data_IF_393594634896
#
_entry.id   IF_393594634896
#
_cell.length_a   1.000
_cell.length_b   1.000
_cell.length_c   1.000
_cell.angle_alpha   90.00
_cell.angle_beta   90.00
_cell.angle_gamma   90.00
#
_symmetry.space_group_name_H-M   'P 1'
#
loop_
_entity.id
_entity.type
_entity.pdbx_description
1 polymer ?
#
# COMPACT_ATOMS: atom_id res chain seq x y z
N UNK A 1 -12.40 1.97 -10.90
CA UNK A 1 -11.67 3.29 -12.00
C UNK A 1 -10.63 3.81 -10.79
N UNK A 2 -10.01 4.99 -11.53
CA UNK A 2 -9.48 5.98 -10.36
C UNK A 2 -9.49 7.27 -11.71
N UNK A 3 -10.20 8.16 -11.93
CA UNK A 3 -9.68 9.33 -12.55
C UNK A 3 -9.77 10.75 -12.48
N UNK A 4 -8.86 11.44 -13.23
CA UNK A 4 -8.92 12.74 -13.14
C UNK A 4 -9.64 13.60 -14.40
N UNK A 5 -10.18 14.68 -14.13
CA UNK A 5 -11.12 15.31 -15.43
C UNK A 5 -10.74 16.38 -14.87
N UNK A 6 -10.20 17.13 -16.24
CA UNK A 6 -9.67 18.92 -16.70
C UNK A 6 -10.74 19.32 -17.63
N UNK A 7 -10.86 20.61 -17.52
CA UNK A 7 -11.65 21.35 -18.52
C UNK A 7 -10.99 22.45 -18.61
N UNK A 8 -10.56 22.72 -20.16
CA UNK A 8 -9.72 23.95 -20.31
C UNK A 8 -10.61 25.15 -20.03
N UNK A 9 -11.78 25.14 -19.62
CA UNK A 9 -12.50 26.58 -19.64
C UNK A 9 -12.60 27.08 -17.87
N UNK A 10 -11.98 25.69 -17.13
CA UNK A 10 -11.77 26.11 -15.60
C UNK A 10 -10.18 25.59 -15.61
N UNK A 11 -8.90 25.70 -16.02
CA UNK A 11 -7.93 25.22 -15.76
C UNK A 11 -7.96 25.22 -14.30
N UNK A 12 -7.50 25.62 -12.90
CA UNK A 12 -7.58 26.10 -12.06
C UNK A 12 -7.75 24.54 -11.26
N UNK A 13 -8.95 23.95 -11.45
CA UNK A 13 -9.92 22.66 -11.23
C UNK A 13 -9.74 21.18 -12.09
N UNK A 14 -9.12 20.39 -10.79
CA UNK A 14 -9.09 19.10 -11.38
C UNK A 14 -10.39 18.34 -10.49
N UNK A 15 -11.22 17.67 -11.19
CA UNK A 15 -12.18 16.43 -10.13
C UNK A 15 -11.71 15.41 -10.26
N UNK A 16 -11.55 14.51 -9.09
CA UNK A 16 -10.94 13.45 -8.93
C UNK A 16 -12.18 12.30 -8.71
N UNK A 17 -12.43 11.38 -9.13
CA UNK A 17 -13.61 10.24 -8.79
C UNK A 17 -12.47 8.65 -8.38
N UNK A 18 -12.80 8.37 -7.22
CA UNK A 18 -12.06 7.20 -7.04
C UNK A 18 -13.10 6.24 -6.60
N UNK A 19 -13.22 4.71 -7.33
CA UNK A 19 -14.21 3.47 -7.41
C UNK A 19 -12.81 1.91 -7.45
N UNK A 20 -12.46 1.87 -6.52
CA UNK A 20 -11.45 0.52 -6.72
C UNK A 20 -9.72 0.77 -7.12
N UNK A 21 -9.56 1.38 -7.70
CA UNK A 21 -8.47 1.94 -8.49
C UNK A 21 -7.77 2.87 -7.38
N UNK A 22 -6.21 2.94 -6.76
CA UNK A 22 -5.94 3.96 -5.68
C UNK A 22 -5.62 5.34 -6.43
N UNK A 23 -6.22 5.97 -6.09
CA UNK A 23 -5.63 7.43 -6.05
C UNK A 23 -5.53 8.52 -4.91
N UNK A 24 -4.60 9.42 -5.26
CA UNK A 24 -3.65 10.02 -3.97
C UNK A 24 -3.39 11.57 -4.50
N UNK A 25 -4.43 12.37 -3.46
CA UNK A 25 -3.81 13.67 -3.27
C UNK A 25 -2.19 13.84 -2.35
N UNK A 26 -1.40 15.00 -3.11
CA UNK A 26 0.01 15.52 -2.49
C UNK A 26 -0.28 16.62 -1.92
N UNK A 27 -0.52 17.09 -0.88
CA UNK A 27 -0.15 18.26 -0.24
C UNK A 27 1.20 19.02 0.04
N UNK A 28 0.81 20.26 -1.46
CA UNK A 28 2.14 21.15 -1.49
C UNK A 28 2.06 22.27 -0.38
N UNK A 29 3.08 23.31 -0.97
CA UNK A 29 2.80 24.46 -0.62
C UNK A 29 2.28 25.64 -1.51
N UNK A 30 0.82 26.25 -1.11
CA UNK A 30 -0.01 26.99 -2.01
C UNK A 30 -0.25 25.97 -3.54
N UNK A 31 0.57 24.83 -3.93
CA UNK A 31 -0.21 23.45 -4.77
C UNK A 31 -0.93 22.58 -4.34
N UNK A 32 -1.16 21.56 -5.03
CA UNK A 32 -2.13 20.12 -4.98
C UNK A 32 -1.73 19.74 -5.84
N UNK A 33 -1.58 17.98 -5.61
CA UNK A 33 -0.37 17.04 -6.54
C UNK A 33 -1.34 15.76 -6.68
N UNK A 34 -2.17 15.51 -7.83
CA UNK A 34 -3.03 14.20 -8.06
C UNK A 34 -1.97 13.13 -8.91
N UNK A 35 -1.51 11.69 -7.95
CA UNK A 35 -1.69 10.52 -8.74
C UNK A 35 -2.28 9.00 -8.54
N UNK A 36 -1.71 8.17 -9.19
CA UNK A 36 -2.22 6.94 -8.77
C UNK A 36 -1.44 6.49 -7.44
N UNK A 37 -0.15 6.53 -7.10
CA UNK A 37 0.71 6.69 -6.46
C UNK A 37 1.57 7.48 -5.39
N UNK A 38 1.92 7.57 -4.45
CA UNK A 38 2.69 8.20 -3.56
C UNK A 38 4.12 8.84 -4.40
N UNK A 39 4.51 7.54 -4.90
CA UNK A 39 6.02 7.57 -5.17
C UNK A 39 6.16 8.72 -6.42
N UNK A 40 5.08 8.83 -7.60
CA UNK A 40 5.22 9.79 -7.86
C UNK A 40 5.57 11.48 -7.54
N UNK A 41 4.94 11.32 -6.27
CA UNK A 41 4.55 12.82 -5.59
C UNK A 41 5.81 13.40 -4.64
N UNK A 42 6.66 12.04 -4.39
CA UNK A 42 7.75 12.33 -3.09
C UNK A 42 8.87 13.11 -3.55
N UNK A 43 9.07 13.73 -4.89
CA UNK A 43 9.89 15.25 -5.01
C UNK A 43 9.37 16.06 -4.46
N UNK A 44 8.00 16.46 -4.48
CA UNK A 44 7.12 17.54 -3.99
C UNK A 44 6.36 17.53 -3.42
N UNK A 45 6.02 16.80 -2.47
CA UNK A 45 5.57 17.06 -1.18
C UNK A 45 5.75 15.13 -0.49
N UNK A 46 5.38 15.63 1.13
CA UNK A 46 5.39 14.12 1.74
C UNK A 46 3.69 14.17 2.60
N UNK A 47 3.41 14.87 2.30
CA UNK A 47 1.95 14.69 2.71
C UNK A 47 0.60 14.42 2.04
N UNK A 48 0.01 13.43 2.24
CA UNK A 48 -0.63 12.90 1.16
C UNK A 48 -1.80 12.59 1.92
N UNK A 49 -3.27 12.80 1.06
CA UNK A 49 -4.75 12.64 1.57
C UNK A 49 -4.91 11.23 0.55
N UNK A 50 -5.45 10.07 1.05
CA UNK A 50 -6.11 9.13 1.14
C UNK A 50 -7.65 9.52 0.52
N UNK A 51 -8.41 9.00 -0.77
CA UNK A 51 -9.47 8.83 -0.89
C UNK A 51 -10.12 7.61 -0.47
N UNK A 52 -11.05 7.53 0.38
CA UNK A 52 -12.03 6.53 0.51
C UNK A 52 -13.01 6.26 -1.03
N UNK A 53 -13.32 4.92 -0.71
CA UNK A 53 -14.16 4.40 -2.20
C UNK A 53 -15.30 4.92 -2.27
N UNK A 54 -15.77 5.24 -3.52
CA UNK A 54 -16.71 6.38 -4.01
C UNK A 54 -16.85 7.48 -3.66
N UNK A 55 -15.55 8.27 -3.41
CA UNK A 55 -15.15 9.76 -3.13
C UNK A 55 -15.10 10.28 -4.98
N UNK A 56 -15.23 11.49 -4.32
CA UNK A 56 -14.94 12.31 -5.71
C UNK A 56 -14.37 13.97 -4.88
N UNK A 57 -13.33 14.46 -5.52
CA UNK A 57 -13.09 15.38 -4.75
C UNK A 57 -12.77 16.60 -6.29
N UNK A 58 -12.98 18.08 -5.73
CA UNK A 58 -12.17 19.14 -6.07
C UNK A 58 -11.01 19.48 -5.81
N UNK A 59 -10.18 19.52 -6.38
CA UNK A 59 -8.62 20.14 -5.86
C UNK A 59 -8.14 21.26 -7.15
N UNK A 60 -8.24 21.79 -6.09
CA UNK A 60 -7.51 23.16 -6.92
C UNK A 60 -6.09 23.86 -6.13
N UNK A 61 -5.94 24.88 -6.59
CA UNK A 61 -4.72 24.79 -5.69
C UNK A 61 -4.42 25.18 -4.35
N UNK A 62 -5.27 26.14 -3.92
CA UNK A 62 -5.56 26.19 -2.25
C UNK A 62 -6.42 25.78 -1.57
N UNK A 63 -6.93 24.93 -2.23
CA UNK A 63 -8.28 24.01 -1.32
C UNK A 63 -8.69 22.94 -2.45
N UNK A 64 -9.13 22.47 -1.57
CA UNK A 64 -9.82 20.32 -1.42
C UNK A 64 -11.29 20.25 -0.79
N UNK A 65 -12.08 20.17 -1.79
CA UNK A 65 -13.42 19.70 -1.07
C UNK A 65 -13.76 18.11 -1.68
N UNK A 66 -13.69 17.45 -0.52
CA UNK A 66 -14.38 15.60 -0.90
C UNK A 66 -15.82 15.50 -0.30
N UNK A 67 -16.44 15.22 -1.70
CA UNK A 67 -17.67 14.30 -1.30
C UNK A 67 -17.84 13.12 -0.90
N UNK A 68 -18.21 12.38 -0.66
CA UNK A 68 -18.63 10.80 -0.33
C UNK A 68 -19.51 10.43 -1.51
N UNK A 69 -19.66 9.38 -1.80
CA UNK A 69 -20.74 8.43 -2.51
C UNK A 69 -22.32 9.03 -2.40
N UNK A 70 -22.92 9.25 -0.91
CA UNK A 70 -24.18 9.82 -0.62
C UNK A 70 -24.30 11.44 -1.06
N UNK A 71 -22.87 12.69 -1.55
CA UNK A 71 -23.12 13.40 -1.86
C UNK A 71 -22.79 14.90 -0.29
N UNK A 72 -22.45 13.69 0.69
CA UNK A 72 -21.74 14.84 1.43
C UNK A 72 -20.43 15.03 1.69
N UNK A 73 -20.49 16.59 2.26
CA UNK A 73 -18.94 16.60 2.79
C UNK A 73 -18.39 16.45 3.55
N UNK A 74 -17.06 15.51 3.01
CA UNK A 74 -16.18 15.06 4.25
C UNK A 74 -14.84 15.50 4.36
N UNK A 75 -13.99 15.53 5.46
CA UNK A 75 -12.68 15.77 5.59
C UNK A 75 -12.00 14.18 4.90
N UNK A 76 -10.96 14.60 4.44
CA UNK A 76 -10.19 12.90 5.02
C UNK A 76 -8.92 13.61 5.48
N UNK A 77 -8.28 12.60 6.36
CA UNK A 77 -7.03 13.38 6.79
C UNK A 77 -5.88 13.08 6.10
N UNK A 78 -5.08 14.19 6.03
CA UNK A 78 -3.69 14.21 5.74
C UNK A 78 -2.42 13.21 6.35
N UNK A 79 -1.60 12.50 5.53
CA UNK A 79 -0.93 12.15 6.55
C UNK A 79 0.51 11.78 5.72
N UNK A 80 1.76 12.07 6.31
CA UNK A 80 2.87 12.26 6.54
C UNK A 80 3.76 10.79 6.08
N UNK A 81 4.26 10.81 4.25
CA UNK A 81 4.39 8.93 4.08
C UNK A 81 5.99 8.86 4.69
N UNK A 82 6.21 7.90 5.29
CA UNK A 82 7.53 7.33 5.85
C UNK A 82 8.73 7.10 5.27
N UNK A 83 7.98 6.27 3.53
CA UNK A 83 8.81 6.40 2.23
C UNK A 83 9.77 7.02 2.08
N UNK A 84 11.10 7.06 1.97
CA UNK A 84 12.15 7.77 1.59
C UNK A 84 12.59 7.67 0.36
N UNK A 85 12.47 9.46 -0.03
CA UNK A 85 12.98 9.51 -1.78
C UNK A 85 13.57 8.23 -2.40
N UNK A 86 14.75 8.03 -1.82
CA UNK A 86 15.81 7.18 -2.08
C UNK A 86 15.36 5.82 -2.27
N UNK A 87 14.16 5.48 -2.19
CA UNK A 87 13.29 4.11 -1.84
C UNK A 87 13.12 4.00 -3.53
N UNK A 88 12.58 5.38 -4.22
CA UNK A 88 11.82 5.70 -5.28
C UNK A 88 13.17 6.07 -6.68
N UNK A 89 14.82 6.03 -6.15
CA UNK A 89 15.37 6.17 -6.91
C UNK A 89 16.69 5.08 -7.01
N UNK A 90 17.07 4.94 -8.56
CA UNK A 90 18.36 3.97 -8.38
C UNK A 90 19.49 4.02 -7.55
N UNK A 91 19.87 5.35 -6.91
CA UNK A 91 21.41 5.48 -6.55
C UNK A 91 22.37 5.24 -7.30
N UNK A 92 23.29 4.14 -6.93
CA UNK A 92 24.20 4.01 -7.77
C UNK A 92 24.69 3.11 -8.96
N UNK A 93 23.19 2.23 -8.73
CA UNK A 93 23.05 1.22 -9.46
C UNK A 93 22.06 1.48 -10.99
N UNK A 94 22.77 0.73 -11.70
CA UNK A 94 22.36 0.92 -13.10
C UNK A 94 20.93 0.91 -13.46
N UNK A 95 20.27 -0.35 -12.72
CA UNK A 95 19.30 -1.13 -12.65
C UNK A 95 18.15 -1.02 -11.81
N UNK A 96 17.01 -0.67 -11.50
CA UNK A 96 16.30 -0.96 -10.09
C UNK A 96 16.30 -2.25 -10.10
N UNK A 97 16.05 -3.35 -10.74
CA UNK A 97 16.14 -5.00 -10.35
C UNK A 97 17.58 -4.92 -9.73
N UNK A 98 18.85 -4.75 -9.87
CA UNK A 98 20.39 -4.96 -9.46
C UNK A 98 20.42 -4.22 -8.12
N UNK A 99 19.65 -3.22 -7.75
CA UNK A 99 19.64 -2.28 -6.54
C UNK A 99 18.64 -2.96 -5.64
N UNK A 100 17.24 -3.58 -6.16
CA UNK A 100 17.21 -4.76 -5.18
C UNK A 100 17.33 -5.77 -5.25
N UNK A 101 18.03 -6.67 -5.87
CA UNK A 101 18.61 -7.59 -5.69
C UNK A 101 19.93 -7.61 -4.72
N UNK A 102 20.57 -6.11 -4.64
CA UNK A 102 21.92 -5.90 -3.60
C UNK A 102 20.96 -5.90 -2.63
N UNK A 103 19.73 -5.13 -2.35
CA UNK A 103 18.94 -4.33 -1.10
C UNK A 103 18.73 -5.57 -0.02
N UNK A 104 18.07 -6.77 -0.48
CA UNK A 104 17.92 -8.17 0.24
C UNK A 104 18.34 -8.02 1.58
N UNK A 105 19.52 -8.33 1.60
CA UNK A 105 19.84 -8.26 3.10
C UNK A 105 19.44 -7.29 3.96
N UNK A 106 19.08 -6.21 3.53
CA UNK A 106 19.10 -5.03 4.53
C UNK A 106 16.79 -5.07 4.91
N UNK A 107 16.86 -5.72 3.47
CA UNK A 107 15.07 -6.02 2.88
C UNK A 107 14.57 -6.96 4.23
N UNK A 108 15.75 -8.22 4.22
CA UNK A 108 14.89 -9.22 5.35
C UNK A 108 15.49 -8.43 6.50
N UNK A 109 16.64 -7.94 6.91
CA UNK A 109 16.33 -6.90 8.65
C UNK A 109 15.82 -6.21 9.09
N UNK A 110 15.21 -5.19 7.67
CA UNK A 110 13.87 -4.40 8.23
C UNK A 110 12.59 -5.27 8.01
N UNK A 111 12.51 -6.22 7.51
CA UNK A 111 11.25 -7.28 8.04
C UNK A 111 11.86 -8.05 9.21
N UNK A 112 12.24 -8.22 9.93
CA UNK A 112 12.53 -8.60 11.20
C UNK A 112 12.58 -7.54 12.31
N UNK A 113 13.01 -6.75 12.04
CA UNK A 113 13.41 -5.25 12.70
C UNK A 113 12.13 -4.95 13.56
N UNK A 114 12.13 -4.99 14.94
CA UNK A 114 11.15 -4.97 15.84
C UNK A 114 10.06 -6.16 16.12
N UNK A 115 10.77 -6.99 15.22
CA UNK A 115 9.51 -8.07 15.46
C UNK A 115 9.64 -9.32 16.12
N UNK A 116 11.35 -9.57 16.57
CA UNK A 116 11.95 -10.54 16.69
C UNK A 116 12.93 -10.39 17.97
N UNK A 117 11.94 -10.87 19.36
CA UNK A 117 13.25 -10.25 20.19
C UNK A 117 13.59 -11.54 21.37
N UNK A 118 14.69 -11.53 21.50
CA UNK A 118 15.57 -12.40 22.61
C UNK A 118 15.23 -13.75 21.86
N UNK A 119 15.01 -13.64 20.55
CA UNK A 119 15.46 -15.18 19.24
C UNK A 119 14.43 -15.79 19.45
N UNK A 120 13.15 -15.17 19.57
CA UNK A 120 11.77 -15.43 19.24
C UNK A 120 11.32 -14.16 18.88
N UNK A 121 10.21 -14.96 17.83
CA UNK A 121 9.09 -13.78 16.97
C UNK A 121 8.17 -13.31 18.11
N UNK A 122 7.57 -12.06 18.05
CA UNK A 122 7.04 -11.65 19.00
C UNK A 122 5.46 -11.53 18.69
N UNK A 123 4.72 -11.98 18.43
CA UNK A 123 2.90 -12.26 18.32
C UNK A 123 2.16 -11.08 18.31
N UNK A 124 2.72 -10.25 19.25
CA UNK A 124 2.61 -8.37 18.99
C UNK A 124 2.65 -7.92 17.62
N UNK A 125 3.54 -8.74 16.83
CA UNK A 125 3.56 -8.31 15.38
C UNK A 125 2.46 -8.25 14.19
N UNK A 126 1.59 -8.99 14.57
CA UNK A 126 0.78 -9.37 13.85
C UNK A 126 -0.53 -8.54 14.79
N UNK A 127 -0.50 -7.64 15.60
CA UNK A 127 -1.71 -7.43 16.19
C UNK A 127 -2.37 -8.14 17.58
N UNK A 128 -3.14 -7.11 18.35
CA UNK A 128 -3.36 -7.40 19.42
C UNK A 128 -4.26 -9.22 19.61
N UNK A 129 -5.28 -8.87 18.48
CA UNK A 129 -5.94 -10.36 18.23
C UNK A 129 -5.29 -11.68 18.20
N UNK A 130 -3.64 -11.26 17.48
CA UNK A 130 -2.94 -12.14 16.75
C UNK A 130 -3.34 -13.55 17.75
N UNK A 131 -2.67 -14.30 19.09
CA UNK A 131 -2.90 -14.79 19.89
C UNK A 131 -3.91 -15.89 19.78
N UNK A 132 -5.05 -14.68 19.60
CA UNK A 132 -6.50 -15.89 19.88
C UNK A 132 -7.06 -16.16 18.50
N UNK A 133 -6.58 -15.66 17.40
CA UNK A 133 -6.81 -16.10 15.91
C UNK A 133 -6.26 -17.18 15.39
N UNK A 134 -4.94 -17.54 15.74
CA UNK A 134 -3.84 -18.47 15.66
C UNK A 134 -3.86 -19.97 16.98
N UNK A 135 -4.76 -19.44 17.75
CA UNK A 135 -4.60 -20.83 18.07
C UNK A 135 -6.53 -21.50 18.10
N UNK A 136 -7.14 -21.05 16.70
CA UNK A 136 -7.64 -21.20 16.09
C UNK A 136 -8.06 -21.76 15.07
N UNK A 137 -6.87 -21.20 14.03
CA UNK A 137 -6.72 -21.67 12.97
C UNK A 137 -6.48 -22.91 12.79
N UNK A 138 -7.30 -23.43 11.78
CA UNK A 138 -7.23 -25.01 11.87
C UNK A 138 -6.72 -25.22 10.06
N UNK A 139 -6.50 -24.20 9.46
CA UNK A 139 -6.64 -23.80 7.73
C UNK A 139 -5.88 -22.36 7.55
N UNK A 140 -4.89 -22.71 6.80
CA UNK A 140 -4.47 -21.54 6.31
C UNK A 140 -4.65 -21.51 4.60
N UNK A 141 -5.43 -20.53 4.20
CA UNK A 141 -5.86 -20.07 2.38
C UNK A 141 -4.77 -19.19 2.08
N UNK A 142 -3.94 -18.93 1.39
CA UNK A 142 -3.24 -17.94 0.75
C UNK A 142 -3.93 -17.82 -0.88
N UNK A 143 -4.09 -16.90 -1.05
CA UNK A 143 -4.51 -16.34 -2.40
C UNK A 143 -3.14 -15.21 -2.81
N UNK A 144 -2.66 -15.13 -4.29
CA UNK A 144 -2.06 -14.85 -4.90
C UNK A 144 -1.63 -14.95 -6.24
N UNK A 145 -0.82 -13.87 -6.67
CA UNK A 145 -0.55 -13.97 -8.49
C UNK A 145 1.18 -13.95 -8.58
N UNK A 146 1.53 -14.40 -9.66
CA UNK A 146 2.71 -14.46 -10.02
C UNK A 146 3.75 -15.19 -8.88
N UNK A 147 4.80 -14.41 -9.01
CA UNK A 147 6.23 -14.48 -7.87
C UNK A 147 5.38 -14.32 -6.76
N UNK A 148 4.27 -13.52 -6.17
CA UNK A 148 3.87 -13.60 -4.92
C UNK A 148 3.19 -15.55 -4.86
N UNK A 149 2.52 -15.92 -5.96
CA UNK A 149 1.94 -17.60 -5.78
C UNK A 149 3.56 -18.48 -5.43
N UNK A 150 4.16 -18.05 -5.84
CA UNK A 150 5.60 -18.98 -5.97
C UNK A 150 6.09 -18.60 -4.33
N UNK A 151 6.08 -17.75 -3.80
CA UNK A 151 6.21 -17.67 -2.22
C UNK A 151 5.03 -18.37 -1.47
N UNK A 152 3.87 -17.89 -1.65
CA UNK A 152 2.95 -18.71 -0.96
C UNK A 152 3.27 -20.31 -1.01
N UNK A 153 3.49 -20.88 -2.49
CA UNK A 153 4.00 -22.44 -2.46
C UNK A 153 5.08 -22.57 -2.00
N UNK A 154 5.88 -22.07 -1.30
CA UNK A 154 7.23 -22.39 -0.78
C UNK A 154 6.57 -22.33 0.85
N UNK A 155 5.93 -21.44 1.24
CA UNK A 155 5.36 -20.87 2.63
C UNK A 155 4.37 -22.32 3.05
N UNK A 156 3.66 -22.36 2.42
CA UNK A 156 2.85 -24.14 2.05
C UNK A 156 3.62 -25.12 3.02
N UNK A 157 4.79 -25.49 2.18
CA UNK A 157 5.52 -26.49 2.57
C UNK A 157 6.19 -26.44 4.22
N UNK A 158 6.21 -25.25 4.62
CA UNK A 158 7.03 -24.30 5.64
C UNK A 158 5.61 -24.45 6.85
N UNK A 159 4.34 -24.40 6.38
CA UNK A 159 3.27 -24.14 7.70
C UNK A 159 2.69 -25.89 7.69
N UNK A 160 2.72 -26.70 6.98
CA UNK A 160 2.14 -27.86 6.85
C UNK A 160 3.69 -28.73 7.82
N UNK A 161 4.36 -28.45 6.92
CA UNK A 161 5.45 -29.38 8.21
C UNK A 161 5.80 -28.61 9.69
N UNK A 162 6.01 -27.48 9.58
CA UNK A 162 6.31 -27.05 11.26
C UNK A 162 4.73 -26.69 11.92
N UNK A 163 3.88 -26.20 11.10
CA UNK A 163 2.60 -25.99 12.02
C UNK A 163 1.61 -27.40 12.36
N UNK A 164 1.47 -28.40 11.20
CA UNK A 164 0.85 -29.60 11.24
C UNK A 164 -0.32 -29.02 10.98
N UNK A 165 -0.77 -27.41 10.13
CA UNK A 165 -1.96 -27.32 9.78
C UNK A 165 -1.51 -27.34 7.99
N UNK A 166 -3.29 -27.80 7.17
CA UNK A 166 -3.25 -28.15 5.68
C UNK A 166 -3.49 -26.56 5.46
N UNK A 167 -2.16 -26.43 4.41
CA UNK A 167 -1.76 -25.10 3.77
C UNK A 167 -2.83 -25.12 2.12
N UNK A 168 -3.43 -24.51 1.74
CA UNK A 168 -3.92 -24.14 0.38
C UNK A 168 -3.13 -22.93 -0.31
N UNK A 169 -3.03 -22.72 -2.12
CA UNK A 169 -2.33 -21.50 -2.11
C UNK A 169 -2.99 -21.88 -3.62
N UNK A 170 -3.67 -20.74 -3.64
CA UNK A 170 -4.58 -20.53 -5.07
C UNK A 170 -4.59 -19.17 -5.84
N UNK A 171 -4.49 -19.08 -7.17
CA UNK A 171 -3.93 -18.31 -8.15
C UNK A 171 -4.97 -16.80 -8.16
N UNK A 172 -5.27 -15.74 -7.70
CA UNK A 172 -6.35 -14.78 -7.17
C UNK A 172 -7.33 -15.07 -8.37
N UNK A 173 -6.99 -14.91 -9.69
CA UNK A 173 -7.89 -14.96 -10.95
C UNK A 173 -8.77 -15.88 -11.09
N UNK A 174 -8.45 -17.18 -10.64
CA UNK A 174 -8.95 -18.56 -10.59
C UNK A 174 -9.66 -18.79 -8.78
N UNK A 175 -9.86 -17.74 -7.71
CA UNK A 175 -10.04 -17.90 -6.47
C UNK A 175 -11.86 -17.12 -6.86
N UNK A 176 -12.55 -18.22 -6.22
CA UNK A 176 -14.30 -18.47 -6.07
C UNK A 176 -14.90 -18.05 -4.81
#
# INVERSE_FOLDING_TARGET
>A
YALVVLSEREPDRLILAREGCPVVIGLGVEENFVASDVSALLPVTRRFMFLEEGDVAEVRRTSIKVLDRDGNSVERAARDSELSADAAEKGQYKHFMLKEIHEQPRAIANTLQERVANGRLLEAAFGPAATEVFKRAEHVHIVACGTSYHAGSVARYMIEQICKIPCTVEIASEYR
#
